data_IF_042690700007
#
_entry.id   IF_042690700007
#
_cell.length_a   1.000
_cell.length_b   1.000
_cell.length_c   1.000
_cell.angle_alpha   90.00
_cell.angle_beta   90.00
_cell.angle_gamma   90.00
#
_symmetry.space_group_name_H-M   'P 1'
#
loop_
_entity.id
_entity.type
_entity.pdbx_description
1 polymer ?
#
# COMPACT_ATOMS: atom_id res chain seq x y z
N UNK A 1 4.81 20.65 -7.41
CA UNK A 1 3.08 21.05 -7.01
C UNK A 1 2.43 20.33 -7.53
N UNK A 2 1.91 19.46 -6.85
CA UNK A 2 1.01 18.61 -7.87
C UNK A 2 -0.06 19.12 -8.40
N UNK A 3 0.06 18.40 -9.95
CA UNK A 3 -0.99 18.88 -10.71
C UNK A 3 -2.08 18.41 -10.69
N UNK A 4 -2.09 16.66 -10.27
CA UNK A 4 -3.18 16.09 -10.27
C UNK A 4 -4.58 17.04 -10.01
N UNK A 5 -4.36 17.24 -8.40
CA UNK A 5 -5.34 17.61 -7.76
C UNK A 5 -6.24 19.14 -8.06
N UNK A 6 -5.21 19.81 -8.80
CA UNK A 6 -5.81 21.46 -9.03
C UNK A 6 -6.09 21.13 -10.44
N UNK A 7 -6.33 20.05 -11.19
CA UNK A 7 -6.90 20.30 -12.64
C UNK A 7 -8.03 19.92 -12.71
N UNK A 8 -8.40 21.21 -12.69
CA UNK A 8 -9.71 21.67 -13.83
C UNK A 8 -9.78 20.62 -15.49
N UNK A 9 -9.45 19.73 -15.29
CA UNK A 9 -9.46 18.50 -16.13
C UNK A 9 -11.15 18.16 -15.92
N UNK A 10 -11.48 17.53 -17.28
CA UNK A 10 -12.92 17.18 -17.23
C UNK A 10 -13.03 15.83 -16.67
N UNK A 11 -13.73 15.33 -16.45
CA UNK A 11 -13.85 13.72 -15.57
C UNK A 11 -12.66 13.05 -17.07
N UNK A 12 -13.14 12.96 -18.23
CA UNK A 12 -12.86 12.43 -19.31
C UNK A 12 -10.99 12.51 -19.55
N UNK A 13 -10.61 13.67 -19.55
CA UNK A 13 -8.99 13.70 -19.07
C UNK A 13 -8.53 13.13 -18.17
N UNK A 14 -9.13 13.15 -16.70
CA UNK A 14 -8.31 12.50 -15.47
C UNK A 14 -8.36 10.92 -16.03
N UNK A 15 -9.52 10.31 -16.77
CA UNK A 15 -9.43 9.32 -16.79
C UNK A 15 -8.23 8.51 -17.94
N UNK A 16 -8.12 9.46 -18.51
CA UNK A 16 -7.30 9.20 -19.93
C UNK A 16 -5.73 9.38 -19.28
N UNK A 17 -5.34 10.25 -18.50
CA UNK A 17 -4.04 10.38 -17.90
C UNK A 17 -3.94 9.21 -16.90
N UNK A 18 -5.16 8.50 -15.99
CA UNK A 18 -5.31 7.85 -15.22
C UNK A 18 -4.80 6.00 -16.26
N UNK A 19 -5.25 6.41 -17.45
CA UNK A 19 -5.11 5.09 -18.27
C UNK A 19 -3.39 4.83 -19.14
N UNK A 20 -2.98 5.96 -19.49
CA UNK A 20 -1.56 6.43 -19.64
C UNK A 20 -0.51 5.90 -18.68
N UNK A 21 -0.77 6.05 -17.05
CA UNK A 21 -0.24 6.15 -15.78
C UNK A 21 -0.43 4.47 -15.82
N UNK A 22 -1.51 3.85 -15.85
CA UNK A 22 -1.94 2.62 -16.10
C UNK A 22 -0.61 1.57 -16.73
N UNK A 23 -0.73 2.20 -18.20
CA UNK A 23 0.22 1.50 -19.12
C UNK A 23 1.40 1.49 -18.51
N UNK A 24 2.58 2.58 -18.20
CA UNK A 24 3.31 2.96 -17.90
C UNK A 24 3.79 1.69 -16.81
N UNK A 25 2.88 2.12 -15.22
CA UNK A 25 2.77 0.82 -14.35
C UNK A 25 2.93 -0.59 -14.68
N UNK A 26 2.20 -0.76 -15.36
CA UNK A 26 1.91 -2.68 -15.87
C UNK A 26 2.80 -3.06 -17.29
N UNK A 27 4.15 -2.15 -17.16
CA UNK A 27 5.06 -2.40 -18.44
C UNK A 27 4.88 -2.14 -20.09
N UNK A 28 3.43 -1.37 -20.52
CA UNK A 28 3.73 -1.87 -21.43
C UNK A 28 4.74 -1.06 -22.40
N UNK A 29 5.33 -0.31 -21.80
CA UNK A 29 6.38 0.75 -22.83
C UNK A 29 7.91 0.40 -22.13
N UNK A 30 8.24 -0.92 -21.57
CA UNK A 30 9.44 -1.23 -20.70
C UNK A 30 9.70 -1.09 -19.55
N UNK A 31 10.72 -1.59 -18.90
CA UNK A 31 11.08 -1.66 -17.35
C UNK A 31 11.40 0.20 -17.02
N UNK A 32 11.77 0.33 -17.59
CA UNK A 32 12.24 1.79 -17.22
C UNK A 32 11.19 2.54 -16.88
N UNK A 33 10.43 2.92 -18.00
CA UNK A 33 9.20 3.49 -17.89
C UNK A 33 8.10 2.97 -16.81
N UNK A 34 8.11 1.84 -16.34
CA UNK A 34 7.36 1.11 -15.56
C UNK A 34 7.94 1.10 -14.45
N UNK A 35 9.07 1.88 -14.09
CA UNK A 35 10.07 2.01 -12.30
C UNK A 35 9.40 3.68 -12.58
N UNK A 36 9.79 4.28 -13.64
CA UNK A 36 9.33 5.61 -13.40
C UNK A 36 7.89 6.16 -12.91
N UNK A 37 6.85 5.24 -13.77
CA UNK A 37 5.22 5.19 -13.09
C UNK A 37 4.97 4.85 -11.77
N UNK A 38 6.16 4.07 -11.29
CA UNK A 38 5.67 3.73 -10.04
C UNK A 38 5.99 4.53 -9.09
N UNK A 39 7.26 4.83 -9.54
CA UNK A 39 7.84 6.13 -8.74
C UNK A 39 6.73 7.37 -8.67
N UNK A 40 6.10 7.51 -9.57
CA UNK A 40 5.70 8.57 -10.06
C UNK A 40 4.04 8.10 -8.90
N UNK A 41 3.48 7.31 -9.10
CA UNK A 41 2.78 6.66 -7.95
C UNK A 41 2.95 6.80 -6.62
N UNK A 42 4.04 6.23 -5.92
CA UNK A 42 5.07 6.12 -4.93
C UNK A 42 4.96 7.82 -4.25
N UNK A 43 5.23 8.69 -5.06
CA UNK A 43 5.22 10.09 -4.83
C UNK A 43 3.58 10.91 -4.73
N UNK A 44 3.10 10.37 -5.51
CA UNK A 44 1.35 10.86 -5.83
C UNK A 44 0.63 10.80 -4.24
N UNK A 45 0.93 9.36 -4.17
CA UNK A 45 0.10 8.86 -2.90
C UNK A 45 0.91 9.34 -1.68
N UNK A 46 2.16 9.64 -1.60
CA UNK A 46 2.88 10.21 -0.38
C UNK A 46 2.51 11.76 -0.11
N UNK A 47 2.08 12.44 -0.91
CA UNK A 47 2.37 13.92 -1.23
C UNK A 47 0.93 13.87 -0.71
N UNK A 48 -0.19 13.27 -0.68
CA UNK A 48 -1.77 13.17 -0.64
C UNK A 48 -2.11 12.42 1.32
N UNK A 49 -0.63 12.32 1.74
CA UNK A 49 -0.52 11.61 2.85
C UNK A 49 -0.89 12.28 4.07
N UNK A 50 -1.48 11.98 5.64
CA UNK A 50 -1.37 12.55 6.07
C UNK A 50 -0.65 13.44 6.97
N UNK A 51 0.57 13.06 7.18
CA UNK A 51 1.99 13.75 7.26
C UNK A 51 2.55 14.69 6.54
N UNK A 52 1.73 15.08 4.98
CA UNK A 52 2.36 15.90 4.59
C UNK A 52 1.39 17.13 3.95
N UNK A 53 0.26 16.97 4.90
CA UNK A 53 -0.78 18.64 4.90
C UNK A 53 -0.05 19.63 4.67
N UNK A 54 0.32 19.72 5.65
CA UNK A 54 1.19 21.01 6.15
C UNK A 54 2.12 21.64 5.09
N UNK A 55 2.67 20.51 4.33
CA UNK A 55 3.73 21.72 3.52
C UNK A 55 3.86 22.01 1.67
N UNK A 56 2.72 21.85 1.70
CA UNK A 56 1.95 22.16 0.43
C UNK A 56 1.49 23.79 -0.15
N UNK A 57 1.19 24.11 0.85
CA UNK A 57 0.41 25.76 1.37
C UNK A 57 -0.78 25.73 0.72
N UNK A 58 -1.25 24.53 0.27
CA UNK A 58 -2.68 24.19 0.01
C UNK A 58 -3.96 24.61 1.26
N UNK A 59 -4.75 24.90 1.20
CA UNK A 59 -6.11 25.04 2.12
C UNK A 59 -6.22 23.51 2.64
N UNK A 60 -6.22 23.54 3.94
CA UNK A 60 -6.29 21.91 4.68
C UNK A 60 -7.75 21.52 4.16
N UNK A 61 -8.79 21.99 3.92
CA UNK A 61 -9.90 21.64 3.18
C UNK A 61 -9.70 21.03 1.96
N UNK A 62 -8.92 21.23 1.12
CA UNK A 62 -8.67 20.70 -0.09
C UNK A 62 -7.72 19.83 -0.01
N UNK A 63 -7.16 19.81 0.25
CA UNK A 63 -5.90 18.69 0.80
C UNK A 63 -6.49 17.54 1.57
N UNK A 64 -7.65 17.61 2.22
CA UNK A 64 -8.49 16.62 3.20
C UNK A 64 -9.37 16.24 2.43
N UNK A 65 -10.48 16.95 0.80
CA UNK A 65 -10.99 16.40 -0.09
C UNK A 65 -10.17 15.30 -0.94
N UNK A 66 -9.04 15.78 -1.35
CA UNK A 66 -8.12 15.03 -2.03
C UNK A 66 -7.77 13.85 -1.78
N UNK A 67 -7.17 13.97 -0.24
CA UNK A 67 -7.48 12.27 0.41
C UNK A 67 -8.23 11.60 0.38
N UNK A 68 -9.54 11.62 0.64
CA UNK A 68 -11.02 11.28 0.73
C UNK A 68 -11.10 10.56 -0.68
N UNK A 69 -10.98 11.35 -1.82
CA UNK A 69 -11.29 10.88 -3.17
C UNK A 69 -10.36 9.86 -3.41
N UNK A 70 -8.80 10.30 -3.16
CA UNK A 70 -7.70 9.07 -3.97
C UNK A 70 -8.10 7.79 -2.67
N UNK A 71 -8.61 7.91 -1.91
CA UNK A 71 -8.68 6.68 -0.70
C UNK A 71 -9.94 6.11 -1.61
N UNK A 72 -10.94 6.67 -1.65
CA UNK A 72 -12.29 6.13 -2.34
C UNK A 72 -11.82 5.61 -3.72
N UNK A 73 -11.57 5.92 -4.30
CA UNK A 73 -11.57 5.90 -5.94
C UNK A 73 -10.48 5.40 -6.28
N UNK A 74 -9.33 5.98 -5.99
CA UNK A 74 -8.18 5.29 -6.56
C UNK A 74 -7.12 4.32 -5.84
N UNK A 75 -6.75 4.37 -4.50
CA UNK A 75 -5.57 3.43 -3.53
C UNK A 75 -6.02 2.11 -4.26
N UNK A 76 -7.01 1.86 -4.35
CA UNK A 76 -6.99 0.38 -4.47
C UNK A 76 -6.90 -0.08 -5.91
N UNK A 77 -6.66 0.95 -7.05
CA UNK A 77 -6.50 0.44 -8.32
C UNK A 77 -4.92 0.33 -8.52
N UNK A 78 -4.38 1.58 -7.86
CA UNK A 78 -2.46 1.95 -7.48
C UNK A 78 -2.42 0.53 -7.19
N UNK A 79 -3.01 -0.50 -5.86
CA UNK A 79 -2.40 -0.91 -5.65
C UNK A 79 -2.45 -2.42 -6.35
N UNK A 80 -3.08 -2.74 -7.04
CA UNK A 80 -4.06 -3.67 -8.32
C UNK A 80 -3.12 -3.84 -9.35
N UNK A 81 -2.57 -2.17 -9.63
CA UNK A 81 -1.39 -2.06 -10.90
C UNK A 81 0.03 -2.34 -10.17
N UNK A 82 0.27 -2.06 -9.15
CA UNK A 82 1.34 -2.34 -8.26
C UNK A 82 1.64 -4.22 -7.90
N UNK A 83 0.56 -4.61 -7.56
CA UNK A 83 0.85 -6.26 -7.58
C UNK A 83 1.07 -6.51 -9.22
N UNK A 84 -0.08 -6.37 -10.16
CA UNK A 84 0.56 -6.53 -11.42
C UNK A 84 1.57 -6.52 -11.74
N UNK A 85 2.12 -5.61 -11.52
CA UNK A 85 3.69 -4.90 -11.83
C UNK A 85 4.77 -5.79 -11.22
N UNK A 86 4.46 -6.28 -9.91
CA UNK A 86 5.75 -7.29 -9.41
C UNK A 86 5.40 -8.11 -9.92
N UNK A 87 4.40 -8.93 -9.73
CA UNK A 87 4.03 -10.43 -10.76
C UNK A 87 4.55 -10.13 -11.91
N UNK A 88 4.66 -9.21 -13.06
CA UNK A 88 5.36 -9.49 -14.39
C UNK A 88 6.81 -9.69 -14.46
N UNK A 89 7.33 -8.87 -13.53
CA UNK A 89 8.73 -9.61 -13.44
C UNK A 89 9.10 -10.31 -12.25
N UNK A 90 8.46 -11.05 -11.58
CA UNK A 90 9.02 -12.43 -10.46
C UNK A 90 9.49 -13.37 -11.30
N UNK A 91 8.98 -13.87 -12.50
CA UNK A 91 9.80 -15.32 -12.70
C UNK A 91 11.33 -14.46 -13.03
N UNK A 92 11.59 -13.37 -13.97
CA UNK A 92 12.99 -13.21 -14.66
C UNK A 92 13.91 -13.10 -13.48
N UNK A 93 13.21 -12.62 -11.91
CA UNK A 93 13.87 -12.13 -11.37
C UNK A 93 14.36 -13.51 -10.55
N UNK A 94 13.95 -14.65 -10.79
CA UNK A 94 14.13 -15.63 -10.10
C UNK A 94 14.83 -16.59 -10.73
N UNK A 95 14.63 -16.83 -12.21
CA UNK A 95 15.27 -17.40 -12.75
C UNK A 95 16.76 -16.78 -13.43
N UNK A 96 17.16 -15.68 -13.72
CA UNK A 96 18.41 -14.80 -14.24
C UNK A 96 18.66 -14.25 -13.43
N UNK A 97 20.16 -14.40 -13.16
CA UNK A 97 21.11 -13.64 -12.67
C UNK A 97 21.54 -12.59 -12.79
N UNK A 98 21.04 -11.66 -13.90
CA UNK A 98 21.01 -10.29 -14.37
C UNK A 98 19.72 -9.65 -14.67
N UNK A 99 19.01 -9.93 -13.39
CA UNK A 99 17.35 -8.92 -13.34
C UNK A 99 17.60 -7.54 -12.54
N UNK A 100 18.45 -6.76 -12.69
CA UNK A 100 18.41 -5.77 -11.87
C UNK A 100 17.63 -4.72 -11.84
N UNK A 101 17.27 -4.63 -13.19
CA UNK A 101 16.25 -3.77 -13.68
C UNK A 101 14.73 -4.15 -13.05
N UNK A 102 13.96 -5.61 -13.66
CA UNK A 102 13.22 -6.12 -12.54
C UNK A 102 13.13 -6.51 -11.34
N UNK A 103 14.48 -6.35 -10.63
CA UNK A 103 14.53 -6.15 -9.19
C UNK A 103 14.23 -5.04 -8.73
N UNK A 104 14.54 -4.12 -9.24
CA UNK A 104 13.91 -2.38 -9.05
C UNK A 104 12.92 -2.37 -8.86
N UNK A 105 12.21 -2.56 -10.42
CA UNK A 105 11.07 -2.53 -10.27
C UNK A 105 10.21 -3.23 -9.52
N UNK A 106 10.02 -4.50 -8.83
CA UNK A 106 9.43 -5.57 -8.28
C UNK A 106 9.99 -4.19 -6.55
N UNK A 107 10.75 -4.65 -6.39
CA UNK A 107 11.19 -3.41 -4.77
C UNK A 107 10.41 -1.90 -4.88
N UNK A 108 9.98 -1.31 -6.14
CA UNK A 108 9.42 0.19 -6.03
C UNK A 108 8.12 -0.33 -6.06
N UNK A 109 7.51 -1.50 -5.89
CA UNK A 109 6.05 -1.95 -6.04
C UNK A 109 5.70 -2.36 -5.30
N UNK A 110 6.77 -3.23 -4.49
CA UNK A 110 6.62 -3.78 -3.42
C UNK A 110 6.12 -2.51 -1.90
N UNK A 111 7.40 -1.49 -2.36
CA UNK A 111 6.81 0.34 -1.52
C UNK A 111 5.49 0.47 -1.86
N UNK A 112 5.36 0.62 -3.07
CA UNK A 112 4.00 1.77 -3.24
C UNK A 112 2.71 1.07 -2.36
N UNK A 113 2.65 -0.58 -2.48
CA UNK A 113 2.02 -1.68 -2.05
C UNK A 113 2.28 -1.35 -0.28
N UNK A 114 2.86 -1.23 0.02
CA UNK A 114 3.19 -0.76 1.47
C UNK A 114 2.69 0.28 1.76
N UNK A 115 3.35 1.29 1.31
CA UNK A 115 2.83 2.63 1.08
C UNK A 115 1.24 2.84 1.16
N UNK A 116 0.91 2.30 0.66
CA UNK A 116 -1.06 2.75 0.68
C UNK A 116 -1.67 1.18 1.63
N UNK A 117 -0.96 0.22 2.25
CA UNK A 117 -1.66 -0.32 2.98
C UNK A 117 -1.40 0.46 4.66
N UNK A 118 0.13 1.34 4.34
CA UNK A 118 0.24 2.53 5.64
C UNK A 118 -0.54 3.34 5.52
N UNK A 119 -1.82 3.80 4.46
CA UNK A 119 -2.58 4.47 4.51
C UNK A 119 -4.00 4.55 6.04
N UNK A 120 -3.84 5.61 6.11
CA UNK A 120 -4.64 6.09 7.81
C UNK A 120 -6.34 5.81 6.65
N UNK A 121 -6.69 4.58 6.80
CA UNK A 121 -8.10 4.51 5.89
C UNK A 121 -8.96 5.30 7.01
N UNK A 122 -10.20 6.07 6.67
CA UNK A 122 -10.99 6.98 7.24
C UNK A 122 -12.41 5.95 7.64
N UNK A 123 -12.55 4.50 7.68
CA UNK A 123 -13.02 3.42 7.72
C UNK A 123 -13.02 3.66 9.85
N UNK A 124 -11.57 3.67 9.76
CA UNK A 124 -11.81 3.54 11.41
C UNK A 124 -12.14 4.90 12.23
N UNK A 125 -12.51 6.02 11.59
CA UNK A 125 -12.60 7.27 12.38
C UNK A 125 -14.37 7.13 12.73
N UNK A 126 -14.67 6.91 11.74
CA UNK A 126 -16.53 6.76 11.38
C UNK A 126 -17.39 6.13 12.53
N UNK A 127 -16.64 4.76 12.75
CA UNK A 127 -17.01 3.99 13.57
C UNK A 127 -16.62 4.35 14.96
N UNK A 128 -15.32 4.49 15.68
CA UNK A 128 -14.60 5.77 16.89
C UNK A 128 -15.70 6.77 16.95
N UNK A 129 -16.43 7.48 16.06
CA UNK A 129 -17.15 8.68 16.53
C UNK A 129 -18.40 8.54 16.64
N UNK A 130 -19.17 6.98 16.07
CA UNK A 130 -20.16 6.45 15.84
C UNK A 130 -20.79 5.79 17.05
N UNK A 131 -20.08 5.56 18.25
CA UNK A 131 -20.58 5.10 19.50
C UNK A 131 -20.21 6.47 20.81
N UNK A 132 -19.87 7.33 20.81
CA UNK A 132 -20.38 8.51 21.46
C UNK A 132 -20.02 9.73 20.68
N UNK A 133 -21.15 10.33 20.09
CA UNK A 133 -21.53 11.49 19.92
C UNK A 133 -22.88 12.36 20.86
N UNK A 134 -22.80 12.64 22.36
CA UNK A 134 -23.04 13.24 23.31
C UNK A 134 -22.21 14.21 23.89
N UNK A 135 -21.96 15.13 23.80
CA UNK A 135 -20.97 16.20 24.62
C UNK A 135 -20.07 16.76 24.90
N UNK A 136 -19.36 17.85 24.95
CA UNK A 136 -18.57 18.31 25.68
C UNK A 136 -16.98 18.48 25.08
N UNK A 137 -16.82 19.67 24.71
CA UNK A 137 -16.36 21.06 25.30
C UNK A 137 -15.01 20.64 26.23
N UNK A 138 -13.84 21.08 25.73
CA UNK A 138 -12.52 21.10 26.72
C UNK A 138 -12.33 20.39 27.66
N UNK A 139 -11.53 19.96 27.67
CA UNK A 139 -10.46 18.80 28.87
C UNK A 139 -9.20 19.04 28.34
N UNK A 140 -7.87 20.13 29.26
CA UNK A 140 -7.17 19.73 29.42
C UNK A 140 -6.56 19.08 30.59
N UNK A 141 -5.34 18.57 29.74
CA UNK A 141 -3.94 17.56 30.55
C UNK A 141 -4.65 16.34 31.53
N UNK A 142 -4.63 15.20 31.17
CA UNK A 142 -3.68 14.32 32.03
C UNK A 142 -2.91 13.29 31.54
N UNK A 143 -1.37 13.22 31.57
CA UNK A 143 -0.55 12.51 31.49
C UNK A 143 -1.01 10.90 31.80
N UNK A 144 -0.95 9.90 30.74
CA UNK A 144 -1.10 8.79 31.22
C UNK A 144 0.34 8.05 30.08
N UNK A 145 1.05 7.46 31.00
CA UNK A 145 2.62 6.91 30.56
C UNK A 145 2.23 5.20 30.43
N UNK A 146 1.70 4.84 29.03
CA UNK A 146 1.98 3.32 28.97
C UNK A 146 3.52 3.51 28.15
N UNK A 147 4.65 2.98 28.61
CA UNK A 147 5.33 2.65 28.27
C UNK A 147 4.53 0.87 27.18
N UNK A 148 4.13 0.72 26.10
CA UNK A 148 4.13 -0.25 25.02
C UNK A 148 5.20 -0.09 24.28
N UNK A 149 6.05 -0.95 24.49
CA UNK A 149 6.91 -1.36 22.98
C UNK A 149 6.58 -2.45 22.15
N UNK A 150 5.39 -1.64 21.73
CA UNK A 150 5.20 -1.67 20.45
C UNK A 150 5.48 -1.41 19.11
N UNK A 151 6.46 -2.85 18.48
CA UNK A 151 6.23 -2.33 17.27
C UNK A 151 5.53 -1.60 16.54
N UNK A 152 6.27 -0.27 15.41
CA UNK A 152 5.17 0.33 14.96
C UNK A 152 4.64 -0.43 13.72
N UNK A 153 2.88 -0.94 14.31
CA UNK A 153 2.53 -1.83 13.28
C UNK A 153 1.00 -1.32 13.43
N UNK A 154 1.13 0.49 12.52
CA UNK A 154 -0.01 0.95 12.46
C UNK A 154 -1.21 -0.16 11.84
N UNK A 155 -2.29 -0.14 12.99
CA UNK A 155 -3.15 -0.93 12.39
C UNK A 155 -3.54 -0.95 11.01
N UNK A 156 -3.90 -1.63 9.92
CA UNK A 156 -4.77 -1.64 8.75
C UNK A 156 -6.11 -1.91 8.89
N UNK A 157 -6.91 -1.30 8.93
CA UNK A 157 -8.43 -1.30 8.80
C UNK A 157 -8.40 -0.78 7.29
N UNK A 158 -8.71 -1.47 6.42
CA UNK A 158 -9.33 -1.25 5.06
C UNK A 158 -10.69 -1.91 4.82
N UNK A 159 -11.79 -0.92 4.15
CA UNK A 159 -12.80 -1.89 3.82
C UNK A 159 -13.21 -2.63 3.43
N UNK A 160 -14.42 -3.64 3.77
CA UNK A 160 -15.00 -4.79 3.14
C UNK A 160 -14.26 -5.08 1.16
N UNK A 161 -14.32 -3.98 0.95
CA UNK A 161 -14.26 -3.62 -0.32
C UNK A 161 -12.81 -4.45 -0.75
N UNK A 162 -11.64 -4.27 -0.01
CA UNK A 162 -10.60 -4.82 -0.10
C UNK A 162 -10.31 -6.28 -0.08
N UNK A 163 -11.67 -6.45 0.64
CA UNK A 163 -11.30 -8.34 0.75
C UNK A 163 -10.38 -9.19 -0.74
N UNK A 164 -11.42 -8.91 -1.42
CA UNK A 164 -11.44 -9.60 -2.61
C UNK A 164 -9.70 -9.38 -2.60
N UNK A 165 -9.28 -8.08 -3.43
CA UNK A 165 -7.72 -7.85 -3.64
C UNK A 165 -6.76 -8.20 -2.45
N UNK A 166 -6.64 -8.29 -1.33
CA UNK A 166 -6.03 -8.93 -0.06
C UNK A 166 -5.97 -9.80 0.47
N UNK A 167 -6.88 -10.51 0.64
CA UNK A 167 -7.14 -12.15 0.72
C UNK A 167 -7.61 -12.96 -0.17
N UNK A 168 -8.47 -12.63 -1.14
CA UNK A 168 -9.14 -13.90 -1.88
C UNK A 168 -8.06 -14.16 -3.22
N UNK A 169 -7.21 -12.97 -3.53
CA UNK A 169 -6.64 -12.80 -4.60
C UNK A 169 -5.25 -13.75 -4.77
N UNK A 170 -5.20 -14.56 -2.91
CA UNK A 170 -3.71 -15.54 -3.28
C UNK A 170 -2.54 -14.52 -3.03
N UNK A 171 -2.71 -13.30 -3.47
CA UNK A 171 -1.45 -12.25 -3.00
C UNK A 171 -0.79 -12.57 -1.81
N UNK A 172 -1.20 -13.04 -0.55
CA UNK A 172 -0.39 -13.42 0.53
C UNK A 172 0.56 -14.79 0.34
N UNK A 173 -0.39 -15.75 -0.18
CA UNK A 173 0.43 -17.28 -0.79
C UNK A 173 1.47 -16.90 -2.00
N UNK A 174 1.66 -15.68 -2.47
CA UNK A 174 2.73 -15.40 -3.49
C UNK A 174 3.61 -14.70 -2.93
N UNK A 175 3.23 -13.34 -1.92
CA UNK A 175 4.62 -12.94 -1.55
C UNK A 175 4.90 -14.04 -0.82
N UNK A 176 4.46 -14.95 0.22
CA UNK A 176 5.32 -15.98 1.19
C UNK A 176 6.65 -16.43 0.04
N UNK A 177 5.79 -17.12 -0.93
CA UNK A 177 6.71 -18.11 -2.10
C UNK A 177 8.02 -17.17 -2.40
N UNK A 178 7.27 -16.20 -3.01
CA UNK A 178 8.39 -14.61 -3.50
C UNK A 178 9.53 -14.74 -2.84
N UNK A 179 9.35 -14.58 -1.65
CA UNK A 179 10.24 -14.07 -0.77
C UNK A 179 11.03 -15.84 -0.54
N UNK A 180 10.56 -16.56 -0.03
CA UNK A 180 11.49 -18.20 -0.33
C UNK A 180 12.41 -18.22 -1.49
N UNK A 181 11.47 -18.27 -2.25
CA UNK A 181 12.42 -18.01 -3.76
C UNK A 181 13.60 -16.91 -3.86
N UNK A 182 13.23 -15.71 -3.39
CA UNK A 182 14.56 -14.79 -3.16
C UNK A 182 15.71 -15.80 -2.07
N UNK A 183 15.12 -15.77 -1.10
CA UNK A 183 15.97 -16.41 -0.28
C UNK A 183 16.92 -17.95 -0.60
N UNK A 184 16.34 -18.47 -1.47
CA UNK A 184 17.19 -19.68 -2.09
C UNK A 184 18.48 -18.99 -3.43
N UNK A 185 17.85 -17.73 -4.18
CA UNK A 185 18.80 -17.13 -4.89
C UNK A 185 19.89 -16.40 -4.44
N UNK A 186 19.37 -15.50 -3.39
CA UNK A 186 20.44 -14.51 -2.62
C UNK A 186 21.31 -15.34 -2.01
N UNK A 187 21.01 -16.33 -1.47
CA UNK A 187 21.33 -17.10 0.10
C UNK A 187 23.65 -17.51 -0.21
N UNK A 188 23.69 -17.47 -2.18
CA UNK A 188 24.35 -17.57 -2.20
C UNK A 188 25.63 -16.39 -2.28
N UNK A 189 25.09 -15.31 -1.57
CA UNK A 189 26.12 -13.94 -2.56
C UNK A 189 26.26 -13.19 -1.08
N UNK A 190 25.69 -14.00 0.26
CA UNK A 190 26.00 -13.34 1.99
C UNK A 190 24.65 -12.54 2.24
N UNK A 191 24.72 -11.15 0.81
CA UNK A 191 23.70 -9.91 1.61
C UNK A 191 22.10 -10.54 1.38
N UNK A 192 21.65 -11.77 1.34
CA UNK A 192 20.27 -11.81 0.85
C UNK A 192 19.41 -10.65 1.87
N UNK A 193 20.06 -10.46 3.18
CA UNK A 193 18.95 -10.16 4.45
C UNK A 193 18.90 -8.51 4.12
N UNK A 194 20.18 -7.77 3.29
CA UNK A 194 20.08 -6.55 2.94
C UNK A 194 19.70 -6.24 1.64
N UNK A 195 19.29 -7.21 0.95
CA UNK A 195 18.77 -6.67 -0.32
C UNK A 195 17.49 -5.85 -0.41
N UNK A 196 17.17 -5.10 -1.45
CA UNK A 196 16.21 -4.01 -0.92
C UNK A 196 14.91 -4.58 -1.41
N UNK A 197 14.80 -5.69 -1.94
CA UNK A 197 13.86 -6.52 -2.78
C UNK A 197 12.82 -7.17 -1.95
N UNK A 198 14.43 -7.65 -0.71
CA UNK A 198 13.74 -8.78 0.41
C UNK A 198 13.50 -8.11 1.66
N UNK A 199 14.03 -7.14 1.90
CA UNK A 199 13.23 -5.66 2.93
C UNK A 199 12.17 -5.62 2.74
N UNK A 200 12.15 -4.73 1.32
CA UNK A 200 10.30 -4.04 0.95
C UNK A 200 9.31 -5.70 1.21
N UNK A 201 9.76 -6.85 0.89
CA UNK A 201 8.58 -8.36 0.47
C UNK A 201 8.59 -8.27 2.11
N UNK A 202 9.76 -8.23 3.54
CA UNK A 202 9.65 -8.39 4.61
C UNK A 202 8.79 -7.42 5.00
N UNK A 203 8.45 -5.97 5.01
CA UNK A 203 7.54 -4.88 5.32
C UNK A 203 6.50 -5.22 5.29
N UNK A 204 6.21 -5.52 3.90
CA UNK A 204 4.95 -5.96 3.44
C UNK A 204 4.62 -7.39 4.05
N UNK A 205 4.75 -8.28 4.38
CA UNK A 205 4.82 -9.39 4.97
C UNK A 205 3.92 -9.22 6.37
N UNK A 206 4.78 -8.16 7.54
CA UNK A 206 4.51 -7.85 8.59
C UNK A 206 3.26 -7.07 8.20
N UNK A 207 3.02 -5.88 7.41
CA UNK A 207 2.02 -5.36 7.20
C UNK A 207 0.74 -5.96 7.02
N UNK A 208 0.81 -7.02 6.35
CA UNK A 208 -0.55 -8.20 6.03
C UNK A 208 -0.85 -8.45 7.52
N UNK A 209 0.65 -9.22 8.21
CA UNK A 209 0.13 -9.71 9.66
C UNK A 209 -0.92 -8.51 10.60
N UNK A 210 -0.93 -7.26 10.29
CA UNK A 210 -1.41 -6.10 11.02
C UNK A 210 -2.85 -6.01 10.29
N UNK A 211 -3.30 -6.92 9.35
CA UNK A 211 -4.53 -6.36 8.51
C UNK A 211 -5.54 -6.42 9.59
N UNK A 212 -6.58 -6.17 9.90
CA UNK A 212 -7.73 -6.03 10.94
C UNK A 212 -9.26 -5.35 10.55
N UNK A 213 -9.88 -5.71 10.83
CA UNK A 213 -11.24 -4.65 11.19
C UNK A 213 -11.98 -5.59 9.80
N UNK A 214 -13.19 -4.87 9.43
CA UNK A 214 -14.27 -5.42 8.57
C UNK A 214 -13.93 -6.39 7.24
N UNK A 215 -12.49 -6.09 7.05
CA UNK A 215 -11.90 -6.87 5.85
C UNK A 215 -11.99 -8.35 5.85
N UNK A 216 -11.95 -9.24 7.23
CA UNK A 216 -12.38 -10.23 7.32
C UNK A 216 -14.09 -10.20 7.78
N UNK A 217 -15.22 -11.60 6.83
CA UNK A 217 -16.17 -11.56 6.95
C UNK A 217 -16.08 -12.29 8.73
N UNK A 218 -17.38 -11.68 9.25
CA UNK A 218 -17.57 -11.83 10.54
C UNK A 218 -18.61 -13.27 11.05
N UNK A 219 -18.06 -14.17 9.84
CA UNK A 219 -18.85 -15.30 10.34
C UNK A 219 -17.47 -17.20 9.45
N UNK A 220 -16.21 -16.40 9.81
CA UNK A 220 -15.59 -17.88 9.67
C UNK A 220 -14.84 -18.06 10.84
N UNK A 221 -15.48 -19.30 11.88
CA UNK A 221 -14.67 -19.96 12.69
C UNK A 221 -13.53 -20.31 12.10
N UNK A 222 -12.49 -19.84 13.25
CA UNK A 222 -11.40 -20.61 12.70
C UNK A 222 -11.20 -21.64 12.96
N UNK A 223 -11.47 -22.87 11.53
CA UNK A 223 -10.59 -24.14 11.18
C UNK A 223 -9.29 -23.72 10.79
N UNK A 224 -8.17 -23.24 12.02
CA UNK A 224 -7.15 -23.95 12.16
C UNK A 224 -6.57 -25.07 12.87
N UNK A 225 -7.14 -25.99 12.02
CA UNK A 225 -6.57 -27.22 12.54
C UNK A 225 -6.51 -27.96 10.63
N UNK A 226 -5.00 -28.46 10.39
CA UNK A 226 -4.53 -29.04 9.39
C UNK A 226 -4.10 -30.67 9.88
N UNK A 227 -5.47 -31.96 10.15
CA UNK A 227 -5.56 -33.13 9.88
C UNK A 227 -4.25 -33.51 9.07
N UNK A 228 -3.47 -34.04 10.13
CA UNK A 228 -2.50 -34.95 9.61
C UNK A 228 -2.44 -35.94 7.81
#
# INVERSE_FOLDING_TARGET
MCSLCRLDLTAAGKEAFFCEVKQCVTGSHGLDVQFSGINFLESLVSEFSPSTSSAMGLPREFHEQCRASLELDYLKAFYCWAQEAALSVTSRIIESDSAELEVRVCSVALRLMLQILNWEFRYTTNRVVGVKSSIDVFSAGVRQDSNSLRAECTLVQPGPSWHDVLISSGHIGWLLNFYGALRQKFSREGYWLDCPIAVSARKLIVQFCSLTGTIFPSGIEFFLVPSI
#
